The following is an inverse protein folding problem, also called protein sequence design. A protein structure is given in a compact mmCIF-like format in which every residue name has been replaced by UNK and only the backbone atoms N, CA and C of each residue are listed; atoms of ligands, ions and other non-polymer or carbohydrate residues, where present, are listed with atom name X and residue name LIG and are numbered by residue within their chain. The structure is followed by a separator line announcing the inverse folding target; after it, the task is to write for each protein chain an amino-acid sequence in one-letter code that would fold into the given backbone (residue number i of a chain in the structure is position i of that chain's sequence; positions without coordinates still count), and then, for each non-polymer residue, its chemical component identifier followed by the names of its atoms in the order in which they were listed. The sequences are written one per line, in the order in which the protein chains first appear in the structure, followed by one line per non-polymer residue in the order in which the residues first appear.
data_IF_040975830325
#
_entry.id   IF_040975830325
#
_cell.length_a   1.000
_cell.length_b   1.000
_cell.length_c   1.000
_cell.angle_alpha   90.00
_cell.angle_beta   90.00
_cell.angle_gamma   90.00
#
_symmetry.space_group_name_H-M   'P 1'
#
loop_
_entity.id
_entity.type
_entity.pdbx_description
1 polymer ?
#
# COMPACT_ATOMS: atom_id res chain seq x y z
N UNK A 1 -8.02 -14.16 12.36
CA UNK A 1 -7.11 -12.98 12.30
C UNK A 1 -7.10 -13.50 10.46
N UNK A 2 -7.41 -12.41 9.76
CA UNK A 2 -7.63 -12.01 8.41
C UNK A 2 -6.23 -11.37 8.04
N UNK A 3 -5.22 -12.11 7.24
CA UNK A 3 -3.58 -11.50 6.94
C UNK A 3 -4.41 -10.60 5.60
N UNK A 4 -3.59 -9.01 6.06
CA UNK A 4 -3.19 -8.48 4.64
C UNK A 4 -2.25 -7.77 4.27
N UNK A 5 -1.89 -8.08 2.66
CA UNK A 5 -0.53 -7.39 2.85
C UNK A 5 -1.07 -6.05 2.10
N UNK A 6 0.04 -5.45 2.64
CA UNK A 6 -0.01 -3.34 2.00
C UNK A 6 1.66 -3.70 1.23
N UNK A 7 1.99 -3.60 -0.24
CA UNK A 7 2.73 -2.72 -1.11
C UNK A 7 2.94 -1.73 -0.25
N UNK A 8 4.24 -1.25 -0.11
CA UNK A 8 5.23 0.09 0.41
C UNK A 8 5.58 0.31 -0.89
N UNK A 9 5.51 1.47 -1.55
CA UNK A 9 5.93 1.67 -2.54
C UNK A 9 6.46 3.77 -2.32
N UNK A 10 7.75 3.61 -2.44
CA UNK A 10 8.53 4.83 -2.04
C UNK A 10 9.10 5.41 -3.28
N UNK A 11 8.97 6.90 -3.01
CA UNK A 11 10.46 7.59 -4.12
C UNK A 11 10.77 8.24 -3.72
N UNK A 12 11.85 9.16 -4.16
CA UNK A 12 12.36 10.75 -3.78
C UNK A 12 13.01 10.58 -2.54
N UNK A 13 13.62 9.73 -2.32
CA UNK A 13 14.72 9.41 -1.32
C UNK A 13 14.46 8.64 0.11
N UNK A 14 12.50 8.18 -0.52
CA UNK A 14 11.91 7.50 0.73
C UNK A 14 10.61 8.79 1.66
N UNK A 15 10.66 9.96 0.51
CA UNK A 15 9.88 11.09 1.13
C UNK A 15 8.61 11.09 0.56
N UNK A 16 8.24 9.85 -0.43
CA UNK A 16 7.11 10.10 -0.71
C UNK A 16 6.62 8.63 -1.08
N UNK A 17 5.25 8.73 -0.32
CA UNK A 17 4.74 7.16 -0.76
C UNK A 17 3.47 6.92 -1.90
N UNK A 18 2.90 6.25 -2.33
CA UNK A 18 2.19 6.19 -3.22
C UNK A 18 0.47 5.69 -2.45
N UNK A 19 -0.04 6.55 -2.59
CA UNK A 19 -1.75 6.43 -1.87
C UNK A 19 -2.26 6.36 -3.54
N UNK A 20 -3.15 6.05 -3.05
CA UNK A 20 -4.92 6.36 -4.15
C UNK A 20 -6.10 6.86 -3.67
N UNK A 21 -6.74 8.11 -4.40
CA UNK A 21 -8.27 8.17 -3.85
C UNK A 21 -9.39 7.25 -4.39
N UNK A 22 -9.85 6.21 -3.39
CA UNK A 22 -10.83 5.44 -3.36
C UNK A 22 -11.87 6.56 -3.95
N UNK A 23 -12.93 6.02 -5.21
CA UNK A 23 -14.05 7.62 -5.50
C UNK A 23 -15.54 7.33 -4.06
N UNK A 24 -15.61 6.21 -3.18
CA UNK A 24 -16.38 6.32 -2.21
C UNK A 24 -16.11 5.83 -0.34
N UNK A 25 -14.66 5.49 -0.53
CA UNK A 25 -13.65 5.63 1.00
C UNK A 25 -12.60 6.33 0.89
N UNK A 26 -12.32 7.49 0.34
CA UNK A 26 -11.44 8.27 0.65
C UNK A 26 -9.77 7.63 0.19
N UNK A 27 -8.84 8.24 0.75
CA UNK A 27 -7.69 8.07 0.09
C UNK A 27 -6.96 6.84 1.07
N UNK A 28 -6.25 6.15 0.39
CA UNK A 28 -5.96 4.83 1.08
C UNK A 28 -4.58 4.41 0.63
N UNK A 29 -4.10 3.18 1.51
CA UNK A 29 -2.65 2.60 0.98
C UNK A 29 -3.13 1.39 0.05
N UNK A 30 -2.81 1.08 -0.77
CA UNK A 30 -2.77 -0.05 -1.31
C UNK A 30 -2.63 -1.20 -0.56
N UNK A 31 -3.64 -2.04 -0.48
CA UNK A 31 -3.98 -3.65 0.58
C UNK A 31 -4.51 -4.49 -0.08
N UNK A 32 -4.38 -5.68 0.14
CA UNK A 32 -5.38 -6.75 -0.09
C UNK A 32 -5.25 -8.38 0.44
N UNK A 33 -5.94 -8.92 0.98
CA UNK A 33 -6.04 -9.96 1.22
C UNK A 33 -4.78 -10.89 1.02
N UNK A 34 -3.98 -11.62 1.90
CA UNK A 34 -3.27 -12.84 1.54
C UNK A 34 -4.11 -14.36 1.31
N UNK A 35 -3.98 -14.41 -0.08
CA UNK A 35 -4.95 -15.94 -0.41
C UNK A 35 -4.26 -16.92 -0.20
N UNK A 36 -5.29 -18.15 -0.04
CA UNK A 36 -4.45 -19.77 0.00
C UNK A 36 -3.26 -20.04 -1.27
N UNK A 37 -3.93 -19.31 -2.20
CA UNK A 37 -2.30 -19.78 -2.88
C UNK A 37 -1.43 -18.42 -3.08
N UNK A 38 -1.27 -18.29 -2.33
CA UNK A 38 -0.04 -16.97 -2.38
C UNK A 38 1.23 -17.48 -1.33
N UNK A 39 2.44 -17.95 -2.07
CA UNK A 39 3.20 -18.33 -1.86
C UNK A 39 3.92 -18.15 -0.41
N UNK A 40 3.60 -16.53 -0.72
CA UNK A 40 4.87 -15.68 0.63
C UNK A 40 3.90 -13.91 0.61
N UNK A 41 4.30 -13.17 1.24
CA UNK A 41 3.38 -12.77 1.48
C UNK A 41 3.93 -11.22 0.84
N UNK A 42 5.28 -11.56 -0.09
CA UNK A 42 6.19 -10.90 -0.88
C UNK A 42 5.21 -10.87 -2.30
N UNK A 43 5.03 -12.36 -2.70
CA UNK A 43 3.79 -12.33 -3.65
C UNK A 43 2.67 -12.23 -3.42
N UNK A 44 2.04 -12.36 -2.51
CA UNK A 44 0.97 -11.37 -2.49
C UNK A 44 0.88 -9.87 -2.75
N UNK A 45 1.90 -9.11 -2.29
CA UNK A 45 2.06 -8.09 -2.67
C UNK A 45 1.91 -7.49 -3.50
N UNK A 46 2.96 -8.38 -4.40
CA UNK A 46 2.86 -7.71 -6.04
C UNK A 46 2.06 -8.43 -6.63
N UNK A 47 1.01 -9.25 -6.35
CA UNK A 47 -0.26 -9.41 -7.05
C UNK A 47 -1.36 -8.19 -6.70
N UNK A 48 -1.35 -8.34 -5.41
CA UNK A 48 -2.56 -7.10 -4.98
C UNK A 48 -2.05 -5.66 -6.09
N UNK A 49 -0.82 -5.40 -5.93
CA UNK A 49 -0.09 -4.21 -6.32
C UNK A 49 -0.30 -4.13 -7.57
N UNK A 50 -0.25 -4.97 -8.54
CA UNK A 50 -0.40 -5.19 -10.05
C UNK A 50 -1.93 -5.07 -10.34
N UNK A 51 -3.17 -5.67 -9.34
CA UNK A 51 -4.65 -5.80 -9.14
C UNK A 51 -4.86 -4.30 -8.95
N UNK A 52 -4.76 -3.77 -7.64
CA UNK A 52 -5.24 -2.38 -7.44
C UNK A 52 -4.65 -1.41 -8.51
N UNK A 53 -3.43 -1.58 -8.91
CA UNK A 53 -2.41 -0.05 -9.10
C UNK A 53 -2.41 -0.10 -11.02
N UNK A 54 -1.96 -1.50 -11.43
CA UNK A 54 -1.65 -1.82 -12.78
C UNK A 54 -0.03 -1.28 -12.80
N UNK A 55 0.64 -1.45 -11.64
CA UNK A 55 2.13 -2.09 -11.89
C UNK A 55 2.44 -3.26 -11.47
N UNK A 56 2.86 -3.55 -12.57
CA UNK A 56 3.33 -4.96 -12.68
C UNK A 56 4.86 -5.51 -12.64
N UNK A 57 5.46 -4.23 -12.69
CA UNK A 57 7.23 -4.61 -12.54
C UNK A 57 7.85 -3.96 -11.47
N UNK A 58 7.99 -4.40 -10.40
CA UNK A 58 8.86 -4.56 -9.26
C UNK A 58 9.86 -5.00 -9.04
N UNK A 59 10.76 -4.50 -9.43
CA UNK A 59 12.39 -4.66 -9.43
C UNK A 59 12.81 -5.66 -7.77
N UNK A 60 12.07 -4.95 -7.48
CA UNK A 60 12.42 -5.86 -5.98
C UNK A 60 11.75 -5.72 -5.17
N UNK A 61 11.59 -6.38 -4.09
CA UNK A 61 10.60 -6.87 -3.03
C UNK A 61 11.18 -7.45 -1.53
N UNK A 62 10.80 -6.35 -0.82
CA UNK A 62 11.57 -7.14 1.14
C UNK A 62 9.72 -7.04 1.71
N UNK A 63 10.32 -7.70 2.13
CA UNK A 63 9.31 -8.05 3.63
C UNK A 63 9.73 -7.40 5.20
N UNK A 64 9.01 -6.47 5.77
CA UNK A 64 9.25 -5.63 6.58
C UNK A 64 9.04 -6.10 8.09
N UNK A 65 8.03 -5.97 8.39
CA UNK A 65 7.09 -6.48 9.42
C UNK A 65 5.43 -6.84 9.18
N UNK A 66 4.81 -7.44 10.28
CA UNK A 66 3.53 -7.66 10.68
C UNK A 66 3.26 -6.09 11.65
N UNK A 67 1.79 -6.12 11.15
CA UNK A 67 1.40 -4.99 12.67
C UNK A 67 -0.29 -5.51 12.41
N UNK A 68 -0.49 -5.80 13.81
CA UNK A 68 -2.02 -6.32 14.00
C UNK A 68 -2.27 -4.16 13.91
N UNK A 69 -3.99 -4.45 12.85
CA UNK A 69 -4.33 -3.19 12.74
C UNK A 69 -5.44 -2.68 13.37
N UNK A 70 -5.58 -3.59 14.74
CA UNK A 70 -6.78 -3.57 15.77
C UNK A 70 -8.11 -3.07 14.63
N UNK A 71 -8.11 -3.12 13.93
CA UNK A 71 -9.26 -3.10 12.45
C UNK A 71 -9.53 -4.65 12.26
N UNK A 72 -11.57 -4.92 11.97
CA UNK A 72 -12.11 -5.96 11.26
C UNK A 72 -10.88 -7.37 11.90
N UNK A 73 -10.16 -7.30 12.72
CA UNK A 73 -9.42 -8.41 12.72
C UNK A 73 -8.32 -8.83 12.05
N UNK A 74 -7.77 -7.79 11.62
CA UNK A 74 -6.85 -8.03 10.33
C UNK A 74 -4.95 -7.62 10.74
N UNK A 75 -4.16 -8.71 10.39
CA UNK A 75 -2.91 -8.28 10.90
C UNK A 75 -2.33 -7.92 9.03
N UNK A 76 -1.92 -7.04 8.92
CA UNK A 76 -0.82 -6.22 8.06
C UNK A 76 0.43 -6.61 7.99
N UNK A 77 0.50 -6.77 6.74
CA UNK A 77 2.28 -7.27 6.59
C UNK A 77 2.76 -6.40 5.50
N UNK A 78 3.69 -5.83 5.81
CA UNK A 78 4.41 -4.71 5.17
C UNK A 78 5.34 -5.34 4.35
N UNK A 79 5.36 -4.54 2.64
CA UNK A 79 6.01 -5.44 2.25
C UNK A 79 6.66 -3.75 1.31
N UNK A 80 8.36 -3.53 1.50
CA UNK A 80 8.91 -2.77 0.54
C UNK A 80 8.79 -3.15 -1.12
N UNK A 81 8.26 -2.49 -2.22
CA UNK A 81 8.54 -2.74 -3.62
C UNK A 81 8.91 -1.65 -4.25
N UNK A 82 10.03 -2.25 -4.89
CA UNK A 82 11.07 -0.92 -5.24
C UNK A 82 10.30 -1.03 -6.64
N UNK A 83 10.00 -0.13 -7.65
CA UNK A 83 9.24 0.08 -8.63
C UNK A 83 10.45 0.70 -9.65
N UNK A 84 9.94 0.60 -11.08
CA UNK A 84 11.16 1.37 -11.82
C UNK A 84 10.62 3.17 -11.92
N UNK A 85 10.91 4.26 -12.49
CA UNK A 85 10.31 5.21 -12.74
C UNK A 85 8.85 5.48 -12.91
N UNK A 86 7.75 5.07 -12.12
CA UNK A 86 6.55 5.57 -12.78
C UNK A 86 5.83 7.16 -12.51
N UNK A 87 4.49 7.38 -12.96
CA UNK A 87 3.99 8.80 -13.55
C UNK A 87 3.71 9.43 -12.08
N UNK A 88 3.59 10.64 -12.56
CA UNK A 88 3.64 12.00 -10.67
C UNK A 88 2.19 11.00 -10.54
N UNK A 89 1.08 10.98 -11.72
CA UNK A 89 -0.49 10.32 -11.16
C UNK A 89 -1.18 9.55 -12.11
N UNK A 90 -1.85 9.09 -12.04
CA UNK A 90 -2.81 8.13 -12.89
C UNK A 90 -4.37 7.78 -12.71
N UNK A 91 -4.74 7.49 -13.39
CA UNK A 91 -5.82 6.99 -13.32
C UNK A 91 -5.57 5.10 -13.33
N UNK A 92 -6.35 4.11 -12.29
CA UNK A 92 -6.16 2.17 -12.56
C UNK A 92 -7.79 1.91 -12.13
N UNK A 93 -8.37 1.28 -13.60
CA UNK A 93 -9.40 1.01 -13.28
C UNK A 93 -9.24 -0.50 -13.03
N UNK A 94 -9.55 -1.16 -11.27
CA UNK A 94 -9.89 -2.52 -10.59
C UNK A 94 -10.43 -3.06 -11.21
N UNK A 95 -10.13 -4.45 -11.48
CA UNK A 95 -11.73 -5.29 -11.96
C UNK A 95 -12.16 -5.66 -9.84
N UNK A 96 -11.05 -5.38 -9.19
CA UNK A 96 -11.69 -5.53 -7.57
C UNK A 96 -11.99 -4.31 -7.39
N UNK A 97 -12.86 -4.82 -5.87
CA UNK A 97 -13.81 -3.76 -5.16
C UNK A 97 -15.02 -3.60 -6.11
N UNK A 98 -15.06 -3.70 -6.87
CA UNK A 98 -16.90 -3.64 -8.04
C UNK A 98 -16.06 -3.12 -9.11
N UNK A 99 -15.11 -2.74 -9.15
CA UNK A 99 -14.46 -2.39 -10.71
C UNK A 99 -14.66 -0.67 -10.46
N UNK A 100 -13.75 0.02 -9.99
CA UNK A 100 -13.94 1.34 -9.53
C UNK A 100 -12.39 1.88 -9.95
N UNK A 101 -12.64 3.13 -10.33
CA UNK A 101 -11.33 3.73 -10.95
C UNK A 101 -10.98 4.47 -9.59
N UNK A 102 -9.11 4.11 -9.38
CA UNK A 102 -8.17 4.35 -8.72
C UNK A 102 -8.09 5.64 -8.87
N UNK A 103 -7.20 6.70 -8.33
CA UNK A 103 -6.73 7.76 -8.65
C UNK A 103 -5.37 7.99 -7.56
N UNK A 104 -4.44 7.51 -8.52
CA UNK A 104 -2.89 7.10 -7.74
C UNK A 104 -2.28 8.56 -7.64
N UNK A 105 -1.58 8.70 -6.95
CA UNK A 105 -0.56 9.59 -5.88
C UNK A 105 0.14 9.77 -5.37
N UNK A 106 1.06 10.44 -5.48
CA UNK A 106 2.34 10.69 -4.46
C UNK A 106 1.99 11.32 -3.22
N UNK A 107 2.47 11.15 -2.06
CA UNK A 107 1.90 11.81 -0.92
C UNK A 107 3.28 12.03 -0.26
N UNK A 108 3.86 13.37 0.06
CA UNK A 108 5.03 13.56 1.61
C UNK A 108 4.15 12.45 2.51
N UNK A 109 5.36 11.46 3.25
CA UNK A 109 5.44 10.67 4.35
C UNK A 109 5.05 11.09 5.52
N UNK A 110 5.80 12.63 5.65
CA UNK A 110 5.49 13.26 6.95
C UNK A 110 4.08 13.83 6.98
N UNK A 111 3.90 14.34 5.87
CA UNK A 111 2.59 15.02 6.07
C UNK A 111 0.81 13.88 6.13
N UNK A 112 0.58 14.26 7.20
CA UNK A 112 -0.54 13.67 7.53
C UNK A 112 -1.75 12.96 6.60
N UNK A 113 -2.55 11.90 6.61
CA UNK A 113 -3.66 11.70 5.31
C UNK A 113 -4.51 12.78 5.72
N UNK A 114 -5.89 13.02 4.41
CA UNK A 114 -6.69 14.06 4.91
C UNK A 114 -7.84 13.51 4.97
N UNK A 115 -8.37 13.73 5.95
CA UNK A 115 -9.55 13.88 6.72
C UNK A 115 -10.30 12.67 6.50
N UNK A 116 -10.84 12.42 5.04
CA UNK A 116 -11.43 11.04 4.67
C UNK A 116 -10.91 10.09 4.48
N UNK A 117 -9.83 10.14 4.89
CA UNK A 117 -9.05 8.93 5.07
C UNK A 117 -9.47 8.15 6.50
N UNK A 118 -9.85 6.98 6.20
CA UNK A 118 -10.19 5.99 7.39
C UNK A 118 -8.76 6.20 7.91
N UNK A 119 -9.41 6.00 9.80
CA UNK A 119 -8.07 6.14 10.76
C UNK A 119 -7.01 4.48 10.57
N UNK A 120 -7.63 3.36 10.25
CA UNK A 120 -6.32 2.32 9.77
C UNK A 120 -5.67 2.64 8.62
N UNK A 121 -6.03 3.46 7.56
CA UNK A 121 -4.80 4.33 6.48
C UNK A 121 -3.95 5.23 7.41
N UNK A 122 -4.57 6.09 7.87
CA UNK A 122 -3.57 6.80 8.86
C UNK A 122 -2.68 6.35 10.08
N UNK A 123 -2.58 5.39 10.45
CA UNK A 123 -2.07 4.29 11.20
C UNK A 123 -0.81 3.53 10.75
N UNK A 124 -1.76 2.88 9.43
CA UNK A 124 -0.97 2.45 8.61
C UNK A 124 0.43 3.05 8.09
N UNK A 125 0.15 4.21 7.42
CA UNK A 125 1.00 5.53 7.22
C UNK A 125 1.99 5.97 8.29
N UNK A 126 1.49 6.31 9.54
CA UNK A 126 2.48 6.00 11.37
C UNK A 126 3.48 4.83 10.80
N UNK A 127 2.68 3.89 10.54
CA UNK A 127 3.53 2.76 11.03
C UNK A 127 4.75 2.82 9.78
N UNK A 128 4.47 3.18 8.78
CA UNK A 128 5.45 2.83 7.43
C UNK A 128 7.00 3.88 8.15
N UNK A 129 6.10 5.51 8.68
CA UNK A 129 6.98 6.14 9.08
C UNK A 129 7.61 5.70 10.11
N UNK A 130 7.17 5.16 11.46
CA UNK A 130 8.18 4.73 12.39
C UNK A 130 9.32 3.34 11.71
N UNK A 131 8.88 2.64 10.53
CA UNK A 131 10.06 1.27 10.10
C UNK A 131 11.33 2.53 8.96
N UNK A 132 10.66 4.04 8.51
CA UNK A 132 11.98 4.94 8.44
C UNK A 132 12.61 5.16 9.24
N UNK A 133 11.77 5.74 10.56
CA UNK A 133 12.75 6.13 11.66
C UNK A 133 13.58 5.32 12.39
N UNK A 134 13.30 4.08 12.07
CA UNK A 134 14.34 3.25 12.67
C UNK A 134 15.33 2.47 11.64
N UNK A 135 15.39 2.90 9.97
CA UNK A 135 16.37 2.76 9.47
C UNK A 135 16.11 1.33 8.77
N UNK A 136 14.92 1.09 9.19
CA UNK A 136 14.50 -0.32 8.31
C UNK A 136 14.03 -0.42 6.90
N UNK A 137 13.83 0.69 6.24
CA UNK A 137 13.81 1.38 4.77
C UNK A 137 14.59 2.08 4.66
#
# INVERSE_FOLDING_TARGET
MIDKVCPVVLRNQNQEILLFKHPLAGVQLVKGTVEVFDESYIIAAKRELAEESGITHVRSARYLCSWDSGFQNQAWHFVLCECADLANSWLFHTQDDGGHDFAFFWHDVESGLPANAHTVFQRGLEKVRELLNQGVI
#
